data_IF_657652042358
#
_entry.id   IF_657652042358
#
_cell.length_a   1.000
_cell.length_b   1.000
_cell.length_c   1.000
_cell.angle_alpha   90.00
_cell.angle_beta   90.00
_cell.angle_gamma   90.00
#
_symmetry.space_group_name_H-M   'P 1'
#
loop_
_entity.id
_entity.type
_entity.pdbx_description
1 polymer ?
#
# COMPACT_ATOMS: atom_id res chain seq x y z
N UNK A 1 15.33 17.52 21.60
CA UNK A 1 15.26 15.91 20.89
C UNK A 1 14.49 15.78 19.57
N UNK A 2 15.27 15.60 18.84
CA UNK A 2 14.21 16.11 17.17
C UNK A 2 13.18 14.85 17.16
N UNK A 3 12.16 14.90 17.25
CA UNK A 3 10.58 13.82 17.60
C UNK A 3 10.21 13.29 16.14
N UNK A 4 11.10 14.19 14.76
CA UNK A 4 10.71 13.93 13.90
C UNK A 4 10.99 12.10 13.21
N UNK A 5 9.82 11.40 13.37
CA UNK A 5 9.60 10.47 13.04
C UNK A 5 9.56 9.75 11.13
N UNK A 6 10.68 9.59 10.77
CA UNK A 6 10.14 8.90 9.11
C UNK A 6 9.24 8.33 8.73
N UNK A 7 8.21 9.14 7.81
CA UNK A 7 7.63 8.05 7.11
C UNK A 7 8.00 6.64 6.44
N UNK A 8 7.22 5.53 6.37
CA UNK A 8 7.71 4.66 5.07
C UNK A 8 6.83 4.07 4.84
N UNK A 9 6.52 4.66 3.07
CA UNK A 9 5.63 4.27 2.31
C UNK A 9 5.96 2.87 1.45
N UNK A 10 4.80 1.73 1.90
CA UNK A 10 6.02 0.18 1.62
C UNK A 10 4.87 -0.15 0.27
N UNK A 11 5.32 -0.36 -0.98
CA UNK A 11 4.59 -1.00 -2.38
C UNK A 11 5.19 -2.26 -2.14
N UNK A 12 3.91 -3.29 -1.84
CA UNK A 12 3.86 -4.95 -1.64
C UNK A 12 3.60 -5.23 -2.78
N UNK A 13 4.23 -6.03 -3.97
CA UNK A 13 3.71 -6.57 -5.30
C UNK A 13 3.29 -5.95 -6.09
N UNK A 14 2.71 -6.18 -6.99
CA UNK A 14 2.08 -5.60 -8.37
C UNK A 14 1.32 -4.45 -7.99
N UNK A 15 0.18 -4.29 -7.48
CA UNK A 15 -0.69 -3.28 -7.45
C UNK A 15 0.17 -2.05 -6.29
N UNK A 16 0.52 -2.46 -5.16
CA UNK A 16 1.75 -1.54 -4.20
C UNK A 16 2.63 -0.92 -5.14
N UNK A 17 4.07 -1.68 -5.98
CA UNK A 17 4.77 -1.01 -6.01
C UNK A 17 4.16 -0.45 -7.71
N UNK A 18 3.33 -0.24 -7.95
CA UNK A 18 2.40 -0.14 -9.17
C UNK A 18 1.90 1.76 -8.52
N UNK A 19 1.20 1.23 -7.18
CA UNK A 19 0.66 2.98 -6.48
C UNK A 19 1.85 3.44 -6.15
N UNK A 20 3.25 3.08 -5.49
CA UNK A 20 4.55 3.68 -5.24
C UNK A 20 4.93 4.62 -6.21
N UNK A 21 5.13 3.89 -7.84
CA UNK A 21 5.62 5.00 -9.11
C UNK A 21 4.82 5.56 -9.25
N UNK A 22 3.45 5.56 -9.02
CA UNK A 22 2.82 6.56 -9.55
C UNK A 22 2.86 8.03 -8.54
N UNK A 23 3.11 7.67 -7.19
CA UNK A 23 3.05 8.45 -6.49
C UNK A 23 4.94 9.36 -6.35
N UNK A 24 5.02 8.82 -7.45
CA UNK A 24 6.72 8.89 -7.12
C UNK A 24 6.91 9.52 -8.81
N UNK A 25 6.44 9.06 -9.84
CA UNK A 25 6.64 9.89 -10.85
C UNK A 25 5.91 10.96 -11.28
N UNK A 26 7.11 12.18 -11.16
CA UNK A 26 7.11 13.76 -11.70
C UNK A 26 6.31 14.11 -12.79
N UNK A 27 6.10 13.15 -13.85
CA UNK A 27 5.43 13.31 -14.94
C UNK A 27 6.64 12.86 -16.16
N UNK A 28 6.21 12.04 -17.43
CA UNK A 28 6.35 11.48 -18.46
C UNK A 28 6.10 10.50 -18.63
N UNK A 29 5.68 10.54 -20.30
CA UNK A 29 4.81 10.82 -21.23
C UNK A 29 3.05 10.59 -21.13
N UNK A 30 1.80 11.11 -21.33
CA UNK A 30 1.26 10.14 -21.64
C UNK A 30 -0.21 10.99 -21.05
N UNK A 31 -0.39 10.83 -19.84
CA UNK A 31 -1.45 11.55 -19.54
C UNK A 31 -1.58 12.97 -19.46
N UNK A 32 -2.92 13.57 -20.26
CA UNK A 32 -3.33 14.40 -20.66
C UNK A 32 -3.59 15.69 -19.49
N UNK A 33 -3.79 14.96 -18.21
CA UNK A 33 -4.35 15.59 -16.89
C UNK A 33 -4.01 15.58 -15.62
N UNK A 34 -2.52 14.80 -15.50
CA UNK A 34 -1.96 15.48 -14.19
C UNK A 34 -2.06 16.55 -14.47
N UNK A 35 -1.95 17.54 -13.89
CA UNK A 35 -1.58 18.05 -13.14
C UNK A 35 -0.32 18.16 -11.89
N UNK A 36 0.47 19.27 -11.86
CA UNK A 36 2.00 18.45 -11.19
C UNK A 36 1.63 18.65 -9.55
N UNK A 37 1.40 17.64 -9.26
CA UNK A 37 1.29 17.48 -7.76
C UNK A 37 2.40 15.94 -7.36
N UNK A 38 3.30 16.18 -7.55
CA UNK A 38 4.73 15.78 -7.17
C UNK A 38 3.96 15.35 -5.49
N UNK A 39 4.29 14.28 -5.00
CA UNK A 39 3.94 14.31 -3.47
C UNK A 39 5.44 14.45 -2.83
N UNK A 40 6.20 14.43 -3.39
CA UNK A 40 7.86 13.98 -3.40
C UNK A 40 8.71 15.45 -2.40
N UNK A 41 8.13 16.29 -3.24
CA UNK A 41 8.71 17.11 -3.35
C UNK A 41 8.86 18.64 -2.17
N UNK A 42 7.10 18.77 -2.27
CA UNK A 42 6.51 19.86 -1.45
C UNK A 42 6.84 19.74 -0.27
N UNK A 43 6.24 18.40 0.39
CA UNK A 43 6.33 17.99 1.53
C UNK A 43 6.71 17.84 2.66
N UNK A 44 8.64 16.99 1.94
CA UNK A 44 9.39 17.19 2.81
C UNK A 44 10.09 18.67 3.14
N UNK A 45 10.01 20.21 2.59
CA UNK A 45 10.00 21.03 2.87
C UNK A 45 8.97 21.64 3.76
N UNK A 46 8.28 20.90 4.61
CA UNK A 46 7.43 22.18 4.94
C UNK A 46 7.04 21.07 6.71
N UNK A 47 7.20 19.75 6.66
CA UNK A 47 6.66 19.26 7.66
C UNK A 47 8.15 18.48 8.51
N UNK A 48 9.32 18.87 8.37
CA UNK A 48 10.33 18.23 9.12
C UNK A 48 10.22 16.61 9.33
N UNK A 49 9.68 16.32 8.32
CA UNK A 49 9.60 14.44 8.62
C UNK A 49 9.97 14.06 7.11
N UNK A 50 11.06 13.37 6.86
CA UNK A 50 11.52 12.11 6.08
C UNK A 50 10.69 11.22 5.60
N UNK A 51 10.83 11.08 4.10
CA UNK A 51 9.33 10.26 3.36
C UNK A 51 10.29 9.20 2.38
N UNK A 52 10.26 8.27 2.94
CA UNK A 52 11.14 7.27 2.10
C UNK A 52 10.48 6.15 1.76
N UNK A 53 10.38 5.10 0.25
CA UNK A 53 9.67 5.41 -0.42
C UNK A 53 10.24 3.10 -0.75
N UNK A 54 9.83 2.13 -0.53
CA UNK A 54 10.40 1.11 -0.33
C UNK A 54 9.12 0.22 -1.45
N UNK A 55 9.96 -0.65 -2.28
CA UNK A 55 8.87 -1.65 -3.28
C UNK A 55 9.54 -2.77 -2.50
N UNK A 56 8.35 -3.62 -2.29
CA UNK A 56 8.88 -4.98 -2.27
C UNK A 56 8.01 -6.09 -3.11
N UNK A 57 8.72 -7.04 -3.67
CA UNK A 57 7.90 -7.96 -4.59
C UNK A 57 9.12 -9.34 -5.12
N UNK A 58 7.97 -10.07 -5.24
CA UNK A 58 8.48 -11.25 -5.63
C UNK A 58 8.94 -11.40 -7.53
N UNK A 59 8.70 -10.79 -8.13
CA UNK A 59 8.81 -10.27 -9.55
C UNK A 59 10.09 -9.52 -9.75
N UNK A 60 11.28 -9.75 -10.01
CA UNK A 60 12.47 -8.84 -9.86
C UNK A 60 12.77 -8.13 -11.25
N UNK A 61 11.94 -8.53 -12.35
CA UNK A 61 11.98 -7.37 -13.39
C UNK A 61 11.45 -6.05 -13.26
N UNK A 62 9.65 -6.59 -12.18
CA UNK A 62 8.72 -5.13 -11.85
C UNK A 62 9.45 -4.10 -10.72
N UNK A 63 10.65 -5.01 -9.97
CA UNK A 63 11.11 -4.56 -8.94
C UNK A 63 12.33 -3.52 -9.33
N UNK A 64 12.97 -4.37 -10.97
CA UNK A 64 14.29 -3.32 -11.54
C UNK A 64 13.48 -1.80 -11.99
N UNK A 65 12.64 -1.91 -12.30
CA UNK A 65 11.85 -0.82 -12.94
C UNK A 65 11.07 0.11 -11.72
N UNK A 66 10.98 -0.38 -10.42
CA UNK A 66 10.67 0.62 -9.66
C UNK A 66 11.37 1.77 -9.40
N UNK A 67 10.47 2.94 -8.88
CA UNK A 67 11.42 4.14 -8.90
C UNK A 67 11.57 4.38 -7.11
N UNK A 68 11.11 3.47 -6.55
CA UNK A 68 11.75 3.29 -4.86
C UNK A 68 12.78 4.07 -4.45
N UNK A 69 13.49 4.45 -3.66
CA UNK A 69 14.62 4.43 -2.62
C UNK A 69 15.28 2.76 -2.43
N UNK A 70 14.43 2.13 -1.79
CA UNK A 70 14.92 0.69 -1.53
C UNK A 70 13.71 0.14 -1.71
N UNK A 71 14.67 -1.18 -2.45
CA UNK A 71 13.76 -1.94 -3.27
C UNK A 71 14.03 -3.94 -2.62
N UNK A 72 13.52 -4.38 -1.94
CA UNK A 72 13.37 -5.67 -1.73
C UNK A 72 13.00 -6.60 -2.47
N UNK A 73 14.06 -7.52 -2.27
CA UNK A 73 13.60 -8.68 -3.39
C UNK A 73 12.88 -9.97 -2.38
N UNK A 74 11.24 -10.29 -2.84
CA UNK A 74 11.05 -11.42 -1.58
C UNK A 74 10.86 -13.01 -2.29
N UNK A 75 11.55 -13.37 -3.29
CA UNK A 75 11.52 -14.53 -3.71
C UNK A 75 12.77 -15.72 -3.48
N UNK A 76 13.03 -15.14 -1.98
CA UNK A 76 13.84 -16.29 -1.18
C UNK A 76 15.51 -17.09 -2.44
N UNK A 77 15.95 -17.98 -1.57
CA UNK A 77 16.95 -18.79 -2.61
C UNK A 77 16.47 -19.13 -4.10
N UNK A 78 15.88 -18.95 -4.87
CA UNK A 78 15.24 -19.52 -5.55
C UNK A 78 14.06 -18.25 -6.93
N UNK A 79 14.07 -18.52 -8.22
CA UNK A 79 12.72 -17.93 -8.77
C UNK A 79 11.61 -18.84 -9.06
N UNK A 80 10.77 -18.39 -7.93
CA UNK A 80 9.19 -19.59 -7.83
C UNK A 80 8.62 -17.96 -8.87
N UNK A 81 8.04 -18.77 -9.94
CA UNK A 81 7.61 -18.16 -11.46
C UNK A 81 5.85 -17.31 -10.28
N UNK A 82 5.45 -17.95 -9.73
CA UNK A 82 3.76 -17.52 -9.40
C UNK A 82 3.84 -18.01 -7.60
N UNK A 83 4.67 -17.40 -6.95
CA UNK A 83 4.76 -18.22 -5.34
C UNK A 83 3.36 -18.07 -5.09
N UNK A 84 2.50 -19.04 -3.93
CA UNK A 84 1.41 -19.37 -3.08
C UNK A 84 1.91 -18.07 -2.26
N UNK A 85 0.46 -17.16 -1.31
CA UNK A 85 0.83 -16.59 -0.19
C UNK A 85 1.52 -17.45 0.95
N UNK A 86 1.20 -18.39 0.87
CA UNK A 86 2.33 -19.14 1.80
C UNK A 86 3.66 -19.14 1.31
N UNK A 87 4.30 -19.63 0.10
CA UNK A 87 5.31 -19.74 -0.44
C UNK A 87 6.19 -18.11 0.42
N UNK A 88 5.27 -16.82 -0.17
CA UNK A 88 5.80 -15.74 0.33
C UNK A 88 5.80 -15.11 1.34
N UNK A 89 5.36 -15.71 2.69
CA UNK A 89 5.06 -15.83 3.70
C UNK A 89 6.42 -16.18 4.52
N UNK A 90 6.72 -17.38 3.66
CA UNK A 90 8.12 -18.37 4.00
C UNK A 90 9.00 -17.58 3.24
N UNK A 91 9.04 -16.63 2.61
CA UNK A 91 10.26 -15.62 1.80
C UNK A 91 10.39 -14.53 2.49
N UNK A 92 9.22 -14.02 3.05
CA UNK A 92 9.41 -12.79 4.08
C UNK A 92 10.15 -13.45 5.21
N UNK A 93 10.06 -14.31 6.20
CA UNK A 93 10.44 -14.90 6.86
C UNK A 93 11.87 -14.89 6.77
N UNK A 94 12.72 -15.79 5.73
CA UNK A 94 13.84 -15.49 5.50
C UNK A 94 14.39 -14.31 5.48
N UNK A 95 13.81 -13.09 4.86
CA UNK A 95 14.40 -11.66 4.62
C UNK A 95 14.04 -10.56 5.89
N UNK A 96 13.38 -11.51 6.62
CA UNK A 96 12.87 -10.53 7.67
C UNK A 96 13.63 -9.49 8.58
N UNK A 97 15.40 -10.29 8.49
CA UNK A 97 16.24 -8.84 8.93
C UNK A 97 16.19 -7.84 8.00
N UNK A 98 16.54 -8.06 6.97
CA UNK A 98 16.26 -6.83 5.36
C UNK A 98 15.50 -6.18 5.95
N UNK A 99 14.18 -6.35 5.60
CA UNK A 99 12.55 -5.99 6.12
C UNK A 99 13.25 -5.07 6.98
N UNK A 100 13.22 -5.91 8.41
CA UNK A 100 13.54 -5.09 9.47
C UNK A 100 14.65 -3.94 9.68
N UNK A 101 15.70 -3.95 8.77
CA UNK A 101 16.22 -2.95 8.57
C UNK A 101 15.77 -1.77 7.69
N UNK A 102 15.17 -2.41 7.10
CA UNK A 102 14.49 -1.38 5.95
C UNK A 102 13.54 -0.43 6.84
N UNK A 103 12.75 -1.07 7.87
CA UNK A 103 11.94 0.14 8.33
C UNK A 103 12.56 0.61 9.72
N UNK A 104 13.00 -0.09 10.35
CA UNK A 104 13.82 1.05 11.32
C UNK A 104 13.75 1.88 11.85
N UNK A 105 13.68 2.76 12.85
CA UNK A 105 13.52 3.90 13.00
C UNK A 105 12.71 4.92 12.15
N UNK A 106 11.73 4.33 12.10
CA UNK A 106 10.26 4.90 11.32
C UNK A 106 9.06 5.16 12.22
N UNK A 107 8.68 6.25 11.97
CA UNK A 107 7.80 6.58 12.88
C UNK A 107 6.29 6.08 12.61
N UNK A 108 6.53 5.73 11.38
CA UNK A 108 4.89 5.29 11.01
C UNK A 108 5.41 4.60 9.58
N UNK A 109 4.29 3.40 9.22
CA UNK A 109 5.12 2.62 8.36
C UNK A 109 3.22 2.75 7.32
N UNK A 110 2.87 3.04 6.05
CA UNK A 110 2.05 2.80 5.62
C UNK A 110 2.23 1.74 4.32
N UNK A 111 1.36 0.52 4.42
CA UNK A 111 1.95 -0.41 3.41
C UNK A 111 0.39 -0.54 2.89
N UNK A 112 1.21 -0.59 1.21
CA UNK A 112 -0.09 -0.87 0.10
C UNK A 112 0.65 -2.35 -0.76
N UNK A 113 -0.88 -2.37 -0.88
CA UNK A 113 -1.13 -4.25 -1.78
C UNK A 113 -2.28 -4.08 -2.46
N UNK A 114 -2.15 -5.01 -3.63
CA UNK A 114 -3.22 -5.74 -4.28
C UNK A 114 -3.26 -7.37 -3.68
N UNK A 115 -4.68 -7.52 -2.76
CA UNK A 115 -4.83 -8.37 -2.23
C UNK A 115 -5.55 -9.70 -2.98
N UNK A 116 -5.40 -11.03 -2.89
CA UNK A 116 -5.83 -11.99 -3.69
C UNK A 116 -4.45 -12.57 -4.10
N UNK A 117 -3.70 -11.96 -4.89
CA UNK A 117 -2.59 -12.14 -5.38
C UNK A 117 -1.68 -13.20 -4.93
N UNK A 118 -0.28 -13.58 -4.84
CA UNK A 118 0.72 -14.70 -3.89
C UNK A 118 1.24 -13.38 -3.47
N UNK A 119 2.33 -12.22 -4.14
CA UNK A 119 3.00 -11.28 -2.96
C UNK A 119 2.11 -10.37 -2.25
N UNK A 120 1.15 -9.87 -2.82
CA UNK A 120 0.61 -8.76 -1.60
C UNK A 120 -0.29 -9.93 -0.75
N UNK A 121 -1.27 -10.50 -0.72
CA UNK A 121 -1.54 -11.54 0.38
C UNK A 121 -0.89 -12.00 1.43
N UNK A 122 0.39 -12.60 0.73
CA UNK A 122 1.30 -13.70 1.74
C UNK A 122 2.01 -12.47 2.08
N UNK A 123 2.73 -11.31 1.70
CA UNK A 123 3.88 -10.38 2.38
C UNK A 123 3.44 -9.39 3.20
N UNK A 124 2.35 -8.68 2.87
CA UNK A 124 1.29 -7.51 3.27
C UNK A 124 1.64 -7.80 5.41
N UNK A 125 0.72 -9.04 5.67
CA UNK A 125 0.45 -8.84 6.91
C UNK A 125 1.79 -9.47 7.16
N UNK A 126 2.93 -10.48 6.72
CA UNK A 126 4.16 -10.84 7.70
C UNK A 126 5.31 -9.25 7.86
N UNK A 127 5.25 -8.51 6.85
CA UNK A 127 5.73 -7.25 7.04
C UNK A 127 5.04 -6.24 8.23
N UNK A 128 3.74 -6.01 7.80
CA UNK A 128 3.19 -5.50 9.05
C UNK A 128 3.25 -6.19 10.57
N UNK A 129 3.61 -7.28 10.79
CA UNK A 129 4.12 -8.05 11.99
C UNK A 129 5.46 -7.55 12.72
N UNK A 130 6.39 -7.41 11.46
CA UNK A 130 7.83 -6.79 11.65
C UNK A 130 7.03 -6.00 12.04
N UNK A 131 6.69 -4.93 11.87
CA UNK A 131 6.37 -3.43 11.81
C UNK A 131 5.89 -3.20 13.72
N UNK A 132 4.80 -4.00 13.52
CA UNK A 132 4.02 -4.18 15.24
C UNK A 132 5.48 -4.87 15.95
N UNK A 133 6.22 -5.85 15.24
CA UNK A 133 7.19 -5.64 16.82
C UNK A 133 8.21 -5.03 17.01
N UNK A 134 8.12 -3.93 16.11
CA UNK A 134 9.39 -2.76 16.33
C UNK A 134 8.28 -1.81 17.09
N UNK A 135 7.21 -1.60 17.07
CA UNK A 135 6.40 -0.90 17.79
C UNK A 135 6.22 0.44 16.68
N UNK A 136 6.12 0.46 15.32
CA UNK A 136 5.84 1.72 14.52
C UNK A 136 4.28 1.22 14.42
N UNK A 137 3.87 2.32 14.06
CA UNK A 137 2.42 2.45 14.08
C UNK A 137 2.18 2.51 12.15
N UNK A 138 1.24 1.21 12.28
CA UNK A 138 0.91 0.55 10.87
C UNK A 138 0.05 0.76 10.29
N UNK A 139 -0.25 1.23 8.85
CA UNK A 139 -1.43 1.52 8.19
C UNK A 139 -1.41 0.59 7.21
N UNK A 140 -2.81 0.07 6.99
CA UNK A 140 -2.64 -0.65 5.50
C UNK A 140 -3.83 -0.19 4.74
N UNK A 141 -3.34 -0.33 3.35
CA UNK A 141 -4.29 0.45 2.01
C UNK A 141 -3.97 -0.68 1.22
N UNK A 142 -5.09 -1.17 0.84
CA UNK A 142 -5.41 -2.42 0.46
C UNK A 142 -6.68 -2.74 -0.39
N UNK A 143 -6.69 -3.66 -1.57
CA UNK A 143 -7.59 -3.54 -2.62
C UNK A 143 -7.96 -5.40 -2.94
N UNK A 144 -9.06 -5.41 -2.76
CA UNK A 144 -9.89 -6.53 -3.08
C UNK A 144 -10.27 -6.71 -4.62
N UNK A 145 -9.91 -8.11 -4.90
CA UNK A 145 -10.19 -8.23 -6.70
C UNK A 145 -11.59 -8.03 -7.08
N UNK A 146 -11.08 -7.75 -8.47
CA UNK A 146 -12.60 -7.83 -9.21
C UNK A 146 -13.66 -9.26 -9.20
N UNK A 147 -14.64 -9.17 -9.25
CA UNK A 147 -15.22 -10.30 -9.42
C UNK A 147 -14.98 -11.22 -10.58
N UNK A 148 -14.72 -11.08 -11.64
CA UNK A 148 -14.20 -11.13 -12.54
C UNK A 148 -12.83 -11.94 -13.23
N UNK A 149 -12.05 -11.47 -11.87
CA UNK A 149 -10.91 -11.99 -11.19
C UNK A 149 -10.93 -13.40 -10.25
N UNK A 150 -11.98 -14.22 -10.45
CA UNK A 150 -12.20 -15.14 -10.22
C UNK A 150 -12.15 -15.84 -8.75
N UNK A 151 -13.47 -16.55 -8.34
CA UNK A 151 -13.20 -16.92 -6.93
C UNK A 151 -12.20 -17.22 -6.01
N UNK A 152 -10.83 -17.94 -6.60
CA UNK A 152 -9.69 -18.45 -6.17
C UNK A 152 -9.22 -17.19 -5.62
N UNK A 153 -9.02 -15.78 -6.12
CA UNK A 153 -8.14 -14.99 -5.85
C UNK A 153 -9.39 -13.41 -4.83
N UNK A 154 -10.54 -13.95 -4.57
CA UNK A 154 -11.60 -13.67 -3.74
C UNK A 154 -11.21 -14.21 -2.15
N UNK A 155 -11.16 -15.49 -2.24
CA UNK A 155 -11.25 -16.29 -1.29
C UNK A 155 -9.67 -15.93 -0.52
N UNK A 156 -8.30 -16.06 -1.17
CA UNK A 156 -7.35 -15.65 -0.67
C UNK A 156 -7.32 -14.21 -0.59
N UNK A 157 -7.90 -13.21 -0.84
CA UNK A 157 -8.14 -11.88 -0.51
C UNK A 157 -8.79 -11.61 0.58
N UNK A 158 -9.62 -12.35 0.75
CA UNK A 158 -10.61 -12.29 1.93
C UNK A 158 -9.30 -12.91 3.22
N UNK A 159 -9.21 -13.99 3.29
CA UNK A 159 -8.55 -14.21 4.27
C UNK A 159 -6.67 -13.77 4.42
N UNK A 160 -6.21 -12.74 3.27
CA UNK A 160 -5.20 -12.16 4.10
C UNK A 160 -5.69 -10.72 4.30
N UNK A 161 -6.86 -10.10 3.99
CA UNK A 161 -7.43 -9.39 4.88
C UNK A 161 -7.79 -9.38 5.92
N UNK A 162 -8.33 -10.57 6.26
CA UNK A 162 -8.28 -10.83 7.92
C UNK A 162 -7.23 -11.19 8.47
N UNK A 163 -6.03 -11.17 8.32
CA UNK A 163 -4.67 -11.81 8.80
C UNK A 163 -4.32 -10.19 8.99
N UNK A 164 -4.02 -9.38 7.89
CA UNK A 164 -3.96 -8.17 7.60
C UNK A 164 -4.36 -7.30 9.08
N UNK A 165 -5.95 -7.16 8.93
CA UNK A 165 -6.76 -6.53 10.14
C UNK A 165 -6.14 -6.63 11.42
N UNK A 166 -6.09 -8.21 11.79
CA UNK A 166 -5.28 -8.32 13.05
C UNK A 166 -3.98 -7.99 13.63
N UNK A 167 -3.07 -7.57 12.16
CA UNK A 167 -1.55 -7.15 12.41
C UNK A 167 -1.51 -5.30 12.58
N UNK A 168 -2.21 -4.60 11.70
CA UNK A 168 -2.06 -3.61 11.47
C UNK A 168 -2.89 -2.50 12.41
N UNK A 169 -2.54 -0.89 12.70
CA UNK A 169 -3.55 -0.26 13.51
C UNK A 169 -4.67 0.10 12.90
N UNK A 170 -4.62 0.39 11.58
CA UNK A 170 -5.66 1.17 10.86
C UNK A 170 -5.82 -0.12 9.38
N UNK A 171 -6.65 -0.26 9.01
CA UNK A 171 -6.75 -0.96 7.75
C UNK A 171 -7.65 -0.12 7.14
N UNK A 172 -7.06 0.39 5.68
CA UNK A 172 -8.18 0.86 4.53
C UNK A 172 -8.37 -0.27 3.42
N UNK A 173 -9.37 -0.90 3.23
CA UNK A 173 -10.11 -1.73 2.39
C UNK A 173 -10.58 -1.51 0.89
N UNK A 174 -10.55 -1.25 -0.10
CA UNK A 174 -10.79 -0.80 -0.89
C UNK A 174 -10.96 -1.63 -2.25
N UNK A 175 -12.74 -1.93 -2.35
CA UNK A 175 -13.28 -2.74 -3.23
C UNK A 175 -12.98 -2.70 -4.44
N UNK A 176 -12.69 -3.52 -5.33
CA UNK A 176 -12.29 -3.25 -6.62
C UNK A 176 -13.66 -3.37 -7.42
N UNK A 177 -15.00 -3.93 -7.03
CA UNK A 177 -16.04 -4.00 -7.70
C UNK A 177 -16.84 -2.79 -7.34
N UNK A 178 -16.67 -1.81 -6.28
CA UNK A 178 -17.30 -0.87 -6.59
C UNK A 178 -16.61 0.39 -7.12
N UNK A 179 -15.16 0.48 -7.59
CA UNK A 179 -15.10 1.05 -8.50
C UNK A 179 -15.22 1.05 -10.16
N UNK A 180 -15.65 -0.29 -10.15
CA UNK A 180 -15.85 -0.87 -11.31
C UNK A 180 -17.01 -0.47 -11.90
N UNK A 181 -18.41 -0.51 -10.91
CA UNK A 181 -20.03 0.17 -10.75
C UNK A 181 -19.65 1.62 -11.13
N UNK A 182 -18.72 2.39 -10.30
CA UNK A 182 -19.03 3.25 -10.68
C UNK A 182 -18.45 4.17 -11.80
N UNK A 183 -17.57 3.27 -12.31
CA UNK A 183 -16.94 3.31 -14.09
C UNK A 183 -18.12 3.17 -14.75
N UNK A 184 -17.24 3.94 -16.42
CA UNK A 184 -18.04 3.81 -17.57
C UNK A 184 -18.77 1.91 -17.93
N UNK A 185 -19.59 1.58 -18.78
CA UNK A 185 -19.61 0.27 -19.19
C UNK A 185 -18.91 -0.22 -20.24
N UNK A 186 -17.67 0.60 -20.94
CA UNK A 186 -16.93 0.46 -21.86
C UNK A 186 -15.54 0.52 -20.89
N UNK A 187 -15.28 0.66 -20.12
CA UNK A 187 -13.76 0.66 -19.28
C UNK A 187 -12.97 0.03 -19.77
N UNK A 188 -12.27 -0.38 -20.18
CA UNK A 188 -11.25 -1.62 -20.70
C UNK A 188 -11.00 -2.30 -19.00
N UNK A 189 -10.47 -3.59 -19.08
CA UNK A 189 -10.02 -4.06 -17.50
C UNK A 189 -8.89 -3.26 -17.09
N UNK A 190 -7.88 -2.86 -18.24
CA UNK A 190 -6.70 -2.14 -17.89
C UNK A 190 -7.01 -1.14 -16.96
N UNK A 191 -8.08 -0.19 -18.04
CA UNK A 191 -8.46 1.25 -17.53
C UNK A 191 -8.89 0.90 -15.79
N UNK A 192 -9.93 -0.15 -15.44
CA UNK A 192 -10.19 -0.34 -14.47
C UNK A 192 -8.79 -0.78 -13.32
N UNK A 193 -8.17 -1.31 -13.07
CA UNK A 193 -7.08 -1.39 -12.38
C UNK A 193 -6.30 0.08 -12.56
N UNK A 194 -6.19 0.42 -13.82
CA UNK A 194 -5.31 2.19 -13.03
C UNK A 194 -6.93 2.90 -12.03
N UNK A 195 -8.04 2.90 -12.68
CA UNK A 195 -8.73 3.80 -11.34
C UNK A 195 -8.84 3.08 -10.08
N UNK A 196 -7.97 1.75 -9.94
CA UNK A 196 -8.51 1.40 -8.43
C UNK A 196 -6.90 1.50 -7.78
N UNK A 197 -5.57 1.63 -8.36
CA UNK A 197 -4.05 2.55 -8.29
C UNK A 197 -4.17 3.82 -7.70
N UNK A 198 -4.84 4.82 -8.51
CA UNK A 198 -5.72 5.86 -8.53
C UNK A 198 -6.40 6.09 -6.97
N UNK A 199 -7.15 5.75 -6.98
CA UNK A 199 -7.91 5.70 -5.52
C UNK A 199 -6.96 5.63 -4.60
N UNK A 200 -6.38 4.32 -4.81
CA UNK A 200 -5.63 4.30 -3.74
C UNK A 200 -4.58 5.48 -3.57
N UNK A 201 -3.74 5.95 -4.78
CA UNK A 201 -3.21 6.65 -4.35
C UNK A 201 -3.31 8.25 -3.65
N UNK A 202 -4.63 8.48 -4.60
CA UNK A 202 -5.43 9.68 -3.42
C UNK A 202 -5.94 9.18 -1.64
N UNK A 203 -5.45 7.77 -1.57
CA UNK A 203 -5.79 7.71 -0.44
C UNK A 203 -4.79 7.65 0.63
N UNK A 204 -3.60 7.48 0.16
CA UNK A 204 -2.11 7.38 0.88
C UNK A 204 -2.15 8.71 1.09
N UNK A 205 -2.29 9.75 -0.36
CA UNK A 205 -1.73 10.80 -0.17
C UNK A 205 -2.51 12.27 0.73
N UNK A 206 -4.09 11.63 1.04
CA UNK A 206 -4.90 12.64 2.14
C UNK A 206 -4.68 11.89 3.62
N UNK A 207 -3.63 10.80 3.70
CA UNK A 207 -3.65 10.28 5.13
C UNK A 207 -2.14 11.52 5.46
N UNK A 208 -1.57 11.39 4.66
CA UNK A 208 0.23 11.86 4.57
C UNK A 208 -0.09 13.64 4.55
N UNK A 209 -0.71 14.11 3.84
CA UNK A 209 -1.72 15.82 4.10
C UNK A 209 -1.86 16.24 5.19
N UNK A 210 -3.02 15.27 5.52
CA UNK A 210 -3.51 15.52 6.93
C UNK A 210 -2.65 15.02 8.31
N UNK A 211 -1.93 14.06 8.29
CA UNK A 211 -0.48 13.77 9.42
C UNK A 211 0.20 14.73 9.28
N UNK A 212 0.86 15.34 8.44
CA UNK A 212 2.25 16.28 8.38
C UNK A 212 1.47 17.44 8.94
N UNK A 213 0.42 17.84 8.26
CA UNK A 213 -0.50 18.96 9.29
C UNK A 213 -0.90 18.78 10.48
N UNK A 214 -1.48 17.79 10.71
CA UNK A 214 -2.15 18.34 11.75
C UNK A 214 -1.83 16.98 13.27
N UNK A 215 -0.50 16.36 12.51
CA UNK A 215 -0.21 15.17 13.57
C UNK A 215 -0.95 14.26 13.58
N UNK A 216 -2.23 13.85 13.48
CA UNK A 216 -3.44 13.37 13.59
C UNK A 216 -3.75 12.20 13.01
N UNK A 217 -3.36 10.91 13.01
CA UNK A 217 -3.93 9.82 12.50
C UNK A 217 -5.88 9.81 12.22
N UNK A 218 -5.75 9.78 13.60
CA UNK A 218 -7.83 9.85 13.66
C UNK A 218 -7.98 11.23 12.74
N UNK A 219 -7.36 12.58 12.58
CA UNK A 219 -7.94 13.04 12.02
C UNK A 219 -8.07 12.83 10.00
N UNK A 220 -6.59 12.49 9.61
CA UNK A 220 -6.09 11.54 8.25
C UNK A 220 -7.06 10.81 8.33
N UNK A 221 -7.50 9.92 8.77
CA UNK A 221 -8.47 8.56 8.61
C UNK A 221 -10.23 9.10 8.31
N UNK A 222 -10.48 9.81 8.96
CA UNK A 222 -11.66 10.77 8.47
C UNK A 222 -11.80 11.60 7.22
N UNK A 223 -10.31 12.27 6.82
CA UNK A 223 -10.99 12.72 5.71
C UNK A 223 -10.67 11.34 4.20
N UNK A 224 -9.66 10.66 4.49
CA UNK A 224 -10.04 9.57 3.88
C UNK A 224 -11.00 8.75 3.46
N UNK A 225 -12.40 8.48 4.84
CA UNK A 225 -13.58 8.03 5.01
C UNK A 225 -14.06 8.97 4.00
N UNK A 226 -13.95 10.36 3.71
CA UNK A 226 -15.42 11.31 3.13
C UNK A 226 -14.78 10.90 1.75
N UNK A 227 -13.34 11.03 1.21
CA UNK A 227 -12.87 10.69 -0.24
C UNK A 227 -13.70 9.35 -0.68
N UNK A 228 -13.11 8.25 0.26
CA UNK A 228 -13.31 6.92 -0.26
C UNK A 228 -15.20 6.82 0.00
N UNK A 229 -15.99 7.16 0.90
CA UNK A 229 -17.51 7.17 0.78
C UNK A 229 -18.10 8.27 -0.44
N UNK A 230 -17.19 9.39 -0.60
CA UNK A 230 -17.80 10.08 -2.06
C UNK A 230 -17.87 9.12 -3.27
N UNK A 231 -16.57 8.72 -3.34
CA UNK A 231 -16.94 7.40 -4.54
C UNK A 231 -17.71 6.20 -4.76
N UNK A 232 -18.37 6.12 -3.26
CA UNK A 232 -19.30 4.80 -2.77
C UNK A 232 -18.46 3.45 -2.39
N UNK A 233 -16.91 3.89 -1.80
CA UNK A 233 -16.29 2.58 -1.80
C UNK A 233 -15.76 2.42 -0.50
N UNK A 234 -15.47 1.12 -0.01
CA UNK A 234 -14.75 0.95 1.26
C UNK A 234 -15.70 1.08 2.57
N UNK A 235 -14.86 -0.23 3.06
CA UNK A 235 -15.14 -0.15 5.33
C UNK A 235 -14.04 0.16 5.61
N UNK A 236 -13.41 1.22 6.46
CA UNK A 236 -12.38 1.67 7.36
C UNK A 236 -13.13 -0.02 8.36
N UNK A 237 -11.63 -0.74 8.22
CA UNK A 237 -12.13 -1.92 9.93
C UNK A 237 -10.82 -1.21 10.10
N UNK A 238 -10.75 -0.29 11.78
CA UNK A 238 -10.13 0.01 12.90
C UNK A 238 -10.35 -0.99 14.26
N UNK A 239 -9.19 -1.94 14.08
CA UNK A 239 -8.91 -2.56 15.43
C UNK A 239 -8.28 -0.91 16.56
N UNK A 240 -7.86 -0.11 16.47
CA UNK A 240 -7.74 0.88 17.29
C UNK A 240 -9.25 1.28 17.79
N UNK A 241 -9.72 1.07 18.80
CA UNK A 241 -10.66 1.85 19.90
C UNK A 241 -9.73 1.97 20.98
N UNK A 242 -9.01 3.25 20.69
CA UNK A 242 -7.88 4.25 21.53
C UNK A 242 -9.18 4.79 22.47
N UNK A 243 -9.49 3.96 23.42
CA UNK A 243 -9.89 4.34 24.88
C UNK A 243 -8.93 5.25 25.68
#
# INVERSE_FOLDING_TARGET
>A
MDDTRDIKVIGIGGCGCNVVNRILDTGGIGSPDAAKETLSLDLEHEANHDIHFIAMNTNQHALGSSLADTRIFLGGEGIVEQPSPMDVKRFVKDGAEEIRQAITGAGMVILIAGMGGGTGTGATPAVARIARELGILTLGFVTTPFSFEGKKRIEEAERGVRELAGTVDTLVVIPNDKLFESANPNTSIQDAFHVSDEVVRLGVRTVMDTFLTSGSVNLALKDVDKIVRAEGIAYIENPLVLG
#
